data_IF_658306618840
#
_entry.id   IF_658306618840
#
_cell.length_a   1.000
_cell.length_b   1.000
_cell.length_c   1.000
_cell.angle_alpha   90.00
_cell.angle_beta   90.00
_cell.angle_gamma   90.00
#
_symmetry.space_group_name_H-M   'P 1'
#
loop_
_entity.id
_entity.type
_entity.pdbx_description
1 polymer ?
#
# COMPACT_ATOMS: atom_id res chain seq x y z
N UNK A 1 -16.57 -28.08 -7.11
CA UNK A 1 -15.99 -27.31 -8.55
C UNK A 1 -15.66 -25.81 -8.87
N UNK A 2 -16.48 -25.31 -8.12
CA UNK A 2 -17.13 -23.80 -8.56
C UNK A 2 -15.44 -22.92 -7.37
N UNK A 3 -15.01 -23.31 -6.47
CA UNK A 3 -13.86 -22.50 -5.41
C UNK A 3 -12.46 -23.03 -6.03
N UNK A 4 -12.22 -24.09 -6.64
CA UNK A 4 -11.08 -24.32 -7.57
C UNK A 4 -10.58 -23.83 -8.77
N UNK A 5 -12.20 -23.04 -9.48
CA UNK A 5 -11.58 -23.04 -10.68
C UNK A 5 -11.97 -21.29 -10.66
N UNK A 6 -13.02 -20.49 -9.55
CA UNK A 6 -12.67 -19.05 -8.92
C UNK A 6 -11.12 -18.55 -8.49
N UNK A 7 -10.63 -19.74 -7.80
CA UNK A 7 -9.41 -19.64 -7.14
C UNK A 7 -8.43 -19.33 -8.59
N UNK A 8 -8.42 -20.50 -9.61
CA UNK A 8 -7.40 -20.29 -10.30
C UNK A 8 -7.59 -18.98 -11.55
N UNK A 9 -8.79 -18.34 -11.53
CA UNK A 9 -9.28 -17.19 -12.26
C UNK A 9 -8.44 -16.02 -11.56
N UNK A 10 -8.80 -15.70 -10.04
CA UNK A 10 -7.95 -14.85 -9.03
C UNK A 10 -6.44 -15.28 -9.28
N UNK A 11 -5.72 -15.91 -8.99
CA UNK A 11 -4.00 -16.15 -9.27
C UNK A 11 -3.98 -15.79 -10.57
N UNK A 12 -4.23 -16.01 -11.57
CA UNK A 12 -3.96 -15.68 -12.69
C UNK A 12 -4.32 -14.12 -13.17
N UNK A 13 -5.62 -13.28 -12.72
CA UNK A 13 -5.61 -12.13 -12.65
C UNK A 13 -4.50 -11.08 -12.23
N UNK A 14 -4.07 -11.58 -11.47
CA UNK A 14 -2.88 -11.41 -10.37
C UNK A 14 -1.34 -11.19 -10.69
N UNK A 15 -1.26 -12.24 -11.63
CA UNK A 15 -0.08 -12.44 -12.19
C UNK A 15 -0.08 -11.64 -13.48
N UNK A 16 -1.23 -11.26 -14.44
CA UNK A 16 -1.32 -10.64 -15.55
C UNK A 16 -1.33 -8.97 -15.35
N UNK A 17 -2.08 -8.41 -13.79
CA UNK A 17 -1.60 -7.22 -13.11
C UNK A 17 -0.47 -6.71 -12.19
N UNK A 18 0.43 -7.72 -12.00
CA UNK A 18 1.72 -7.58 -11.46
C UNK A 18 3.06 -7.52 -12.05
N UNK A 19 2.74 -8.10 -13.80
CA UNK A 19 3.57 -8.29 -14.41
C UNK A 19 4.58 -10.04 -13.75
N UNK A 20 3.93 -10.65 -13.00
CA UNK A 20 4.27 -11.95 -12.75
C UNK A 20 4.05 -13.24 -13.53
N UNK A 21 4.15 -13.92 -13.27
CA UNK A 21 4.29 -15.37 -13.76
C UNK A 21 3.39 -16.12 -12.91
N UNK A 22 2.44 -16.84 -13.22
CA UNK A 22 1.81 -18.05 -12.51
C UNK A 22 2.42 -18.10 -11.08
N UNK A 23 3.22 -19.27 -11.34
CA UNK A 23 4.14 -19.79 -10.61
C UNK A 23 4.99 -19.17 -9.55
N UNK A 24 5.59 -17.70 -10.35
CA UNK A 24 6.01 -16.77 -9.14
C UNK A 24 5.19 -16.42 -8.20
N UNK A 25 3.61 -16.04 -8.72
CA UNK A 25 2.18 -15.60 -7.26
C UNK A 25 1.90 -17.08 -6.52
N UNK A 26 2.00 -18.20 -7.00
CA UNK A 26 1.99 -19.30 -6.46
C UNK A 26 3.31 -19.65 -5.33
N UNK A 27 4.16 -19.17 -5.19
CA UNK A 27 5.67 -19.75 -4.67
C UNK A 27 5.79 -18.49 -3.90
N UNK A 28 5.19 -17.14 -3.89
CA UNK A 28 4.77 -15.98 -3.34
C UNK A 28 4.09 -16.60 -2.18
N UNK A 29 2.84 -16.71 -2.76
CA UNK A 29 1.54 -17.15 -1.68
C UNK A 29 1.96 -17.88 -0.67
N UNK A 30 3.29 -19.33 -0.56
CA UNK A 30 3.63 -19.50 0.29
C UNK A 30 4.45 -19.44 0.99
N UNK A 31 4.03 -19.31 2.43
CA UNK A 31 4.95 -18.71 4.02
C UNK A 31 5.55 -17.49 3.58
N UNK A 32 4.20 -16.48 3.34
CA UNK A 32 4.35 -14.89 3.46
C UNK A 32 5.59 -14.53 3.85
N UNK A 33 6.69 -13.61 3.40
CA UNK A 33 7.73 -12.86 3.96
C UNK A 33 7.39 -11.54 3.83
N UNK A 34 8.02 -10.77 4.45
CA UNK A 34 8.42 -9.04 3.93
C UNK A 34 9.24 -9.17 2.86
N UNK A 35 9.21 -9.58 1.66
CA UNK A 35 10.39 -9.37 0.67
C UNK A 35 10.06 -8.03 -0.28
N UNK A 36 10.39 -7.69 -0.69
CA UNK A 36 10.18 -6.89 -1.64
C UNK A 36 9.36 -7.31 -2.94
N UNK A 37 8.73 -8.73 -3.18
CA UNK A 37 8.14 -8.97 -4.37
C UNK A 37 7.05 -8.87 -3.53
N UNK A 38 6.87 -9.63 -2.72
CA UNK A 38 5.41 -9.32 -1.92
C UNK A 38 4.45 -8.37 -1.24
N UNK A 39 5.54 -7.42 -0.43
CA UNK A 39 5.48 -5.97 -0.51
C UNK A 39 4.84 -4.94 -1.96
N UNK A 40 5.51 -5.74 -2.65
CA UNK A 40 5.17 -4.40 -4.45
C UNK A 40 3.33 -5.39 -4.88
N UNK A 41 3.51 -6.63 -4.58
CA UNK A 41 2.47 -7.07 -5.39
C UNK A 41 0.89 -6.57 -3.88
N UNK A 42 1.19 -6.37 -3.02
CA UNK A 42 0.41 -5.71 -2.34
C UNK A 42 -0.12 -4.29 -2.81
N UNK A 43 0.60 -3.87 -2.61
CA UNK A 43 0.88 -2.13 -3.09
C UNK A 43 0.41 -1.75 -4.53
N UNK A 44 1.13 -2.76 -5.27
CA UNK A 44 1.08 -2.33 -7.13
C UNK A 44 -0.96 -2.86 -7.21
N UNK A 45 -1.71 -3.91 -6.49
CA UNK A 45 -2.67 -4.18 -6.54
C UNK A 45 -3.32 -2.88 -6.09
N UNK A 46 -3.12 -2.22 -4.71
CA UNK A 46 -3.93 -1.30 -4.73
C UNK A 46 -3.23 -0.51 -5.14
N UNK A 47 -2.52 0.16 -5.91
CA UNK A 47 -2.36 1.87 -6.76
C UNK A 47 -3.25 0.86 -7.80
N UNK A 48 -3.46 0.72 -8.57
CA UNK A 48 -4.41 -0.16 -9.49
C UNK A 48 -6.42 0.03 -9.50
N UNK A 49 -6.35 0.19 -8.14
CA UNK A 49 -8.13 0.88 -7.83
C UNK A 49 -7.94 1.76 -8.07
N UNK A 50 -9.65 1.88 -8.58
CA UNK A 50 -10.14 2.97 -9.20
C UNK A 50 -11.93 2.71 -8.50
N UNK A 51 -12.24 3.86 -7.36
CA UNK A 51 -11.04 4.59 -7.37
C UNK A 51 -9.93 4.53 -6.47
N UNK A 52 -8.53 5.26 -6.14
CA UNK A 52 -7.70 5.21 -6.18
C UNK A 52 -7.94 4.80 -4.43
N UNK A 53 -7.16 4.31 -3.42
CA UNK A 53 -7.10 3.64 -1.89
C UNK A 53 -5.50 3.67 -1.25
N UNK A 54 -5.12 3.79 -0.56
CA UNK A 54 -4.11 3.89 0.42
C UNK A 54 -4.52 2.93 1.11
N UNK A 55 -3.03 2.94 1.67
CA UNK A 55 -2.92 1.70 3.16
C UNK A 55 -2.04 2.29 3.90
N UNK A 56 -1.70 1.53 4.98
CA UNK A 56 -0.70 1.97 5.88
C UNK A 56 0.78 0.68 6.07
N UNK A 57 1.60 0.60 6.25
CA UNK A 57 2.75 -0.28 6.62
C UNK A 57 2.37 -1.04 7.36
N UNK A 58 1.84 -0.66 8.31
CA UNK A 58 1.35 -1.71 9.48
C UNK A 58 -0.42 -3.04 8.59
N UNK A 59 -0.84 -2.39 8.30
CA UNK A 59 -1.68 -3.01 7.06
C UNK A 59 -0.97 -4.12 6.53
N UNK A 60 0.05 -3.52 5.73
CA UNK A 60 0.34 -4.24 4.57
C UNK A 60 1.28 -5.56 5.32
N UNK A 61 2.12 -5.30 6.26
CA UNK A 61 2.31 -6.01 7.14
C UNK A 61 1.54 -7.48 7.53
N UNK A 62 0.42 -7.14 8.38
CA UNK A 62 -0.35 -7.83 8.50
C UNK A 62 -1.13 -8.65 7.29
N UNK A 63 -1.78 -8.21 6.40
CA UNK A 63 -1.78 -9.02 4.99
C UNK A 63 -1.03 -9.77 4.84
N UNK A 64 0.25 -9.82 4.69
CA UNK A 64 1.29 -10.54 4.35
C UNK A 64 1.45 -11.63 5.84
N UNK A 65 0.75 -11.74 6.87
CA UNK A 65 0.46 -12.87 7.61
C UNK A 65 1.62 -12.42 9.14
N UNK A 66 2.37 -11.20 8.73
CA UNK A 66 3.17 -10.66 9.98
C UNK A 66 2.70 -10.05 11.60
N UNK A 67 3.31 -10.22 12.15
CA UNK A 67 2.65 -9.76 13.57
C UNK A 67 3.69 -9.08 14.04
N UNK A 68 3.40 -7.90 14.80
CA UNK A 68 4.59 -7.24 15.88
C UNK A 68 5.03 -5.78 14.74
N UNK A 69 6.01 -5.72 15.11
CA UNK A 69 7.22 -4.84 14.02
C UNK A 69 7.22 -4.97 12.29
N UNK A 70 6.64 -5.93 12.25
CA UNK A 70 6.91 -6.14 10.34
C UNK A 70 6.18 -4.37 9.73
N UNK A 71 5.82 -3.39 9.61
CA UNK A 71 5.92 -2.00 9.25
C UNK A 71 7.09 -1.68 8.72
N UNK A 72 8.69 -1.85 9.52
CA UNK A 72 9.39 -1.07 9.27
C UNK A 72 10.15 -2.29 8.33
N UNK A 73 9.46 -3.47 7.81
CA UNK A 73 10.23 -4.03 7.11
C UNK A 73 9.58 -3.69 5.69
N UNK A 74 8.81 -3.19 5.71
CA UNK A 74 7.64 -2.96 4.62
C UNK A 74 8.04 -1.93 4.35
N UNK A 75 8.43 -0.87 5.09
CA UNK A 75 9.06 0.31 4.69
C UNK A 75 10.63 -0.02 3.86
N UNK A 76 11.65 -0.76 4.73
CA UNK A 76 12.73 -1.16 3.88
C UNK A 76 12.65 -1.65 3.23
N UNK A 77 11.58 -2.61 2.49
CA UNK A 77 10.98 -3.63 1.14
C UNK A 77 10.85 -2.02 0.04
N UNK A 78 10.02 -1.25 0.55
CA UNK A 78 9.31 -0.41 -0.17
C UNK A 78 10.80 0.75 -0.68
N UNK A 79 11.41 1.14 -0.06
CA UNK A 79 12.59 2.04 -0.21
C UNK A 79 14.11 1.13 -1.01
N UNK A 80 13.50 0.00 -1.73
CA UNK A 80 14.55 -0.70 -2.61
C UNK A 80 14.70 -0.17 -3.73
N UNK A 81 15.73 1.00 -4.24
CA UNK A 81 15.97 1.33 -5.27
C UNK A 81 15.07 0.76 -6.21
N UNK A 82 14.57 1.75 -7.24
CA UNK A 82 14.36 1.56 -8.96
C UNK A 82 13.74 0.56 -8.74
N UNK A 83 12.94 -0.25 -7.90
CA UNK A 83 11.93 -1.13 -7.54
C UNK A 83 10.21 -0.76 -7.16
N UNK A 84 10.30 0.64 -6.89
CA UNK A 84 8.61 0.72 -6.51
C UNK A 84 8.73 2.46 -7.48
N UNK A 85 7.46 2.84 -7.62
CA UNK A 85 6.56 3.77 -8.46
C UNK A 85 6.90 4.82 -7.23
N UNK A 86 6.85 6.11 -7.51
CA UNK A 86 6.83 7.50 -6.65
C UNK A 86 5.58 7.34 -6.04
N UNK A 87 4.10 6.62 -6.53
CA UNK A 87 2.87 6.41 -6.30
C UNK A 87 2.76 5.04 -5.71
N UNK A 88 3.30 4.14 -6.02
CA UNK A 88 3.10 2.90 -4.82
C UNK A 88 4.18 3.36 -3.39
N UNK A 89 5.09 4.25 -3.34
CA UNK A 89 5.13 4.73 -1.99
C UNK A 89 4.60 5.45 -1.39
N UNK A 90 3.62 6.38 -2.06
CA UNK A 90 2.99 7.44 -1.43
C UNK A 90 1.67 6.68 -0.75
N UNK A 91 1.08 6.04 -1.54
CA UNK A 91 -0.20 5.19 -0.85
C UNK A 91 -0.28 4.22 0.17
N UNK A 92 1.04 4.10 0.77
CA UNK A 92 1.38 3.54 2.44
C UNK A 92 1.68 4.89 2.87
N UNK A 93 0.88 4.99 3.80
CA UNK A 93 0.97 6.00 5.28
C UNK A 93 1.37 5.21 6.44
N UNK A 94 2.45 5.65 7.22
CA UNK A 94 2.10 5.33 8.69
C UNK A 94 1.16 5.82 9.45
N UNK A 95 0.64 4.33 10.42
CA UNK A 95 -0.28 4.21 11.11
C UNK A 95 0.03 5.45 11.90
N UNK A 96 1.23 6.00 12.23
CA UNK A 96 0.95 7.36 13.67
C UNK A 96 0.65 8.62 13.09
N UNK A 97 0.53 8.93 11.81
CA UNK A 97 -0.44 10.12 11.50
C UNK A 97 -1.62 9.90 11.69
N UNK A 98 -2.77 8.49 11.79
CA UNK A 98 -3.84 9.08 11.87
C UNK A 98 -3.93 9.37 13.58
N UNK A 99 -5.21 10.50 13.13
CA UNK A 99 -5.93 11.48 13.86
C UNK A 99 -7.25 11.40 13.87
N UNK A 100 -7.99 10.67 15.21
CA UNK A 100 -9.26 9.99 14.99
C UNK A 100 -10.16 11.50 15.18
N UNK A 101 -9.71 12.60 15.85
CA UNK A 101 -10.03 13.60 16.38
C UNK A 101 -10.43 14.42 14.85
N UNK A 102 -9.91 14.18 14.02
CA UNK A 102 -9.85 14.91 12.46
C UNK A 102 -10.32 14.01 11.48
N UNK A 103 -10.75 12.60 12.03
CA UNK A 103 -11.23 11.59 10.99
C UNK A 103 -10.47 10.83 9.89
N UNK A 104 -8.87 11.19 10.28
CA UNK A 104 -7.81 10.68 8.87
C UNK A 104 -6.70 10.78 9.24
N UNK A 105 -5.75 10.68 8.35
CA UNK A 105 -4.24 11.28 8.77
C UNK A 105 -3.88 12.31 8.55
N UNK A 106 -3.04 12.81 9.18
CA UNK A 106 -2.26 14.17 9.31
C UNK A 106 -0.43 13.92 8.83
N UNK A 107 -0.81 14.20 7.82
CA UNK A 107 0.76 14.00 6.66
C UNK A 107 1.28 15.38 6.88
N UNK A 108 2.59 15.32 7.25
CA UNK A 108 3.77 16.40 7.21
C UNK A 108 3.99 17.03 5.94
N UNK A 109 3.69 18.39 5.67
CA UNK A 109 4.17 18.95 4.27
C UNK A 109 5.68 18.26 3.88
N UNK A 110 6.30 18.54 4.81
CA UNK A 110 8.03 17.52 5.07
C UNK A 110 8.03 16.26 5.76
N UNK A 111 8.52 15.22 4.60
CA UNK A 111 8.33 13.88 4.82
C UNK A 111 9.48 13.56 5.51
N UNK A 112 9.83 12.86 7.20
CA UNK A 112 11.02 12.35 7.64
C UNK A 112 11.80 12.08 6.55
N UNK A 113 12.87 11.57 6.72
CA UNK A 113 14.04 10.98 5.84
C UNK A 113 14.25 9.84 5.43
N UNK A 114 12.94 8.93 6.63
CA UNK A 114 12.99 7.56 6.22
C UNK A 114 12.34 7.02 5.42
N UNK A 115 11.17 8.38 4.69
CA UNK A 115 9.84 7.74 3.89
C UNK A 115 10.33 7.50 2.41
N UNK A 116 10.04 6.73 1.61
CA UNK A 116 10.45 6.52 0.25
C UNK A 116 9.65 7.53 -0.50
N UNK A 117 9.31 8.48 -0.32
CA UNK A 117 8.49 9.36 -1.39
C UNK A 117 10.49 10.27 -1.44
N UNK A 118 10.94 10.57 -0.56
CA UNK A 118 12.54 11.24 -0.88
C UNK A 118 13.27 10.09 -2.18
N UNK A 119 13.30 11.12 -3.27
CA UNK A 119 13.85 10.92 -4.66
C UNK A 119 12.63 10.89 -6.17
N UNK A 120 11.45 11.52 -5.57
CA UNK A 120 10.26 11.85 -6.59
C UNK A 120 10.33 13.21 -6.53
N UNK A 121 10.38 14.17 -7.78
CA UNK A 121 10.87 15.52 -7.60
C UNK A 121 9.09 16.52 -7.26
N UNK A 122 7.93 15.61 -7.34
CA UNK A 122 6.93 16.11 -6.79
C UNK A 122 6.45 15.29 -5.03
N UNK A 123 5.87 16.21 -4.74
CA UNK A 123 5.61 16.20 -3.05
C UNK A 123 4.55 15.16 -3.16
N UNK A 124 4.70 13.97 -2.30
CA UNK A 124 3.13 12.98 -2.11
C UNK A 124 1.75 13.78 -2.36
N UNK A 125 2.17 14.55 -1.48
CA UNK A 125 0.29 15.57 -1.16
C UNK A 125 -0.05 15.66 -2.73
N UNK A 126 0.28 16.35 -3.51
CA UNK A 126 0.95 16.57 -4.79
C UNK A 126 0.63 15.43 -5.96
N UNK A 127 1.02 14.38 -5.70
CA UNK A 127 0.76 13.04 -6.77
C UNK A 127 -0.22 12.26 -6.02
N UNK A 128 -0.75 12.53 -4.63
CA UNK A 128 -2.42 11.83 -4.30
C UNK A 128 -3.20 12.82 -5.18
N UNK A 129 -3.44 13.63 -4.95
CA UNK A 129 -4.29 14.59 -5.17
C UNK A 129 -4.46 14.90 -7.06
N UNK A 130 -3.55 14.49 -7.26
CA UNK A 130 -3.05 14.21 -9.12
C UNK A 130 -3.88 13.03 -9.64
N UNK A 131 -3.98 12.24 -8.56
CA UNK A 131 -4.31 11.01 -8.39
C UNK A 131 -6.30 10.48 -8.13
N UNK A 132 -7.00 12.07 -7.89
CA UNK A 132 -8.34 11.83 -7.39
C UNK A 132 -8.31 11.90 -5.77
N UNK A 133 -6.91 11.44 -4.65
CA UNK A 133 -7.27 11.28 -3.69
C UNK A 133 -7.68 12.84 -2.94
N UNK A 134 -8.61 12.64 -1.96
CA UNK A 134 -8.98 14.32 -1.44
C UNK A 134 -8.20 14.58 0.04
N UNK A 135 -7.18 15.23 -0.83
CA UNK A 135 -6.28 15.88 0.08
C UNK A 135 -6.47 17.25 0.49
N UNK A 136 -6.58 17.53 1.49
CA UNK A 136 -7.07 18.88 2.46
C UNK A 136 -6.00 19.48 3.03
N UNK A 137 -5.70 20.87 3.28
CA UNK A 137 -4.98 21.35 4.04
C UNK A 137 -5.31 21.12 5.51
N UNK A 138 -4.49 20.60 6.33
CA UNK A 138 -4.45 20.23 7.96
C UNK A 138 -4.79 21.31 8.82
N UNK A 139 -5.49 21.76 9.89
CA UNK A 139 -5.88 21.83 11.26
C UNK A 139 -4.79 22.55 11.69
N UNK A 140 -3.53 22.67 11.04
CA UNK A 140 -2.38 23.52 11.97
C UNK A 140 -1.22 23.73 10.50
N UNK A 141 -1.04 24.61 10.39
CA UNK A 141 0.43 24.64 9.22
C UNK A 141 1.15 23.83 9.60
N UNK A 142 1.13 22.84 8.14
CA UNK A 142 2.41 21.65 8.37
C UNK A 142 2.46 20.35 7.76
N UNK A 143 0.54 20.49 7.63
CA UNK A 143 0.11 19.08 7.68
C UNK A 143 -0.76 19.29 6.11
N UNK A 144 -1.08 18.05 5.77
CA UNK A 144 -2.38 17.80 5.25
C UNK A 144 -3.55 16.34 5.26
N UNK A 145 -4.42 16.26 5.26
CA UNK A 145 -5.18 15.96 6.03
C UNK A 145 -5.61 14.94 4.73
N UNK A 146 -5.84 13.51 4.80
CA UNK A 146 -6.37 12.36 4.14
C UNK A 146 -7.86 11.98 5.02
N UNK A 147 -9.31 11.64 4.76
CA UNK A 147 -9.70 11.33 5.06
C UNK A 147 -9.80 9.56 5.51
N UNK A 148 -10.00 9.01 6.40
CA UNK A 148 -10.25 7.53 6.70
C UNK A 148 -10.62 6.62 5.60
N UNK A 149 -11.66 7.82 5.32
CA UNK A 149 -12.34 6.38 4.04
C UNK A 149 -11.98 6.40 2.57
N UNK A 150 -10.93 7.36 2.83
CA UNK A 150 -9.99 6.28 1.80
C UNK A 150 -8.67 5.80 1.76
N UNK A 151 -8.74 5.06 3.07
CA UNK A 151 -7.52 4.63 3.58
C UNK A 151 -8.13 3.21 4.01
N UNK A 152 -7.36 2.29 3.38
CA UNK A 152 -7.66 0.98 4.11
C UNK A 152 -6.45 0.30 4.92
N UNK A 153 -7.54 0.26 6.01
CA UNK A 153 -6.46 -0.63 7.07
C UNK A 153 -6.65 -2.48 7.49
N UNK A 154 -8.12 -2.87 6.75
CA UNK A 154 -8.10 -3.85 7.19
C UNK A 154 -7.58 -4.71 6.56
N UNK A 155 -6.71 -6.28 7.18
CA UNK A 155 -5.89 -6.89 6.33
C UNK A 155 -6.16 -7.75 5.16
N UNK A 156 -7.62 -8.23 6.08
CA UNK A 156 -8.41 -9.07 4.75
C UNK A 156 -8.82 -8.50 3.66
N UNK A 157 -9.38 -7.03 4.06
CA UNK A 157 -9.77 -6.62 2.77
C UNK A 157 -8.55 -6.13 1.41
N UNK A 158 -7.02 -5.65 2.29
CA UNK A 158 -5.95 -6.12 1.59
C UNK A 158 -5.70 -7.45 0.83
N UNK A 159 -5.78 -8.23 1.41
CA UNK A 159 -5.53 -9.97 0.80
C UNK A 159 -6.75 -10.41 -0.19
N UNK A 160 -7.68 -9.65 -0.25
CA UNK A 160 -8.66 -9.87 -1.71
C UNK A 160 -8.30 -8.77 -2.56
N UNK A 161 -7.97 -7.82 -2.24
CA UNK A 161 -7.32 -6.49 -3.32
C UNK A 161 -6.35 -7.82 -3.92
N UNK A 162 -5.37 -7.53 -3.47
CA UNK A 162 -3.89 -8.49 -3.76
C UNK A 162 -3.93 -9.92 -4.19
N UNK A 163 -5.26 -10.38 -4.13
CA UNK A 163 -5.77 -11.79 -4.52
C UNK A 163 -4.92 -12.86 -3.43
N UNK A 164 -4.96 -12.21 -2.39
CA UNK A 164 -4.25 -13.40 -1.50
C UNK A 164 -4.46 -14.31 -0.46
N UNK A 165 -6.12 -14.39 -0.63
CA UNK A 165 -6.91 -15.46 0.09
C UNK A 165 -7.49 -16.60 -0.97
#
# INVERSE_FOLDING_TARGET
MKLAYEERATIQSIAEAAGLSKAEVERVVKGMDLSWKNVSLVVKALAKKSPLRLTTYSAVAKALGRKGQGAIAVGRALATKGKVTPLEGAIVLTSNWRNPDYGGYLVPFEEPDWDIVRGSNCPRYRLLADQGIDVREGPDSGHYLIPDNQVITVPNELRLIAGLD
#
